data_IF_068160386401
#
_entry.id   IF_068160386401
#
_cell.length_a   1.000
_cell.length_b   1.000
_cell.length_c   1.000
_cell.angle_alpha   90.00
_cell.angle_beta   90.00
_cell.angle_gamma   90.00
#
_symmetry.space_group_name_H-M   'P 1'
#
loop_
_entity.id
_entity.type
_entity.pdbx_description
1 polymer ?
#
# COMPACT_ATOMS: atom_id res chain seq x y z
N UNK A 1 -16.00 -4.08 -1.49
CA UNK A 1 -14.45 -4.68 -2.66
C UNK A 1 -14.25 -5.74 -2.17
N UNK A 2 -13.67 -6.24 -3.25
CA UNK A 2 -13.38 -7.69 -3.12
C UNK A 2 -12.38 -8.23 -1.80
N UNK A 3 -11.06 -6.88 -1.75
CA UNK A 3 -10.38 -7.59 -0.38
C UNK A 3 -11.31 -6.59 1.06
N UNK A 4 -11.77 -7.57 1.17
CA UNK A 4 -12.55 -6.68 2.46
C UNK A 4 -11.68 -6.60 4.04
N UNK A 5 -10.64 -8.36 3.73
CA UNK A 5 -9.28 -8.14 5.05
C UNK A 5 -8.61 -7.42 4.60
N UNK A 6 -8.53 -6.32 4.06
CA UNK A 6 -7.12 -5.40 3.72
C UNK A 6 -6.73 -4.24 4.88
N UNK A 7 -7.76 -3.71 5.40
CA UNK A 7 -7.73 -3.26 6.86
C UNK A 7 -7.20 -3.82 7.98
N UNK A 8 -8.04 -4.53 8.06
CA UNK A 8 -7.39 -5.54 9.51
C UNK A 8 -6.25 -6.03 9.11
N UNK A 9 -5.92 -6.65 7.87
CA UNK A 9 -4.47 -7.61 7.74
C UNK A 9 -3.27 -6.18 7.55
N UNK A 10 -3.56 -5.20 7.17
CA UNK A 10 -2.62 -3.96 7.36
C UNK A 10 -2.43 -2.97 8.80
N UNK A 11 -3.80 -3.34 9.72
CA UNK A 11 -3.21 -2.44 10.86
C UNK A 11 -2.95 -3.68 11.90
N UNK A 12 -2.63 -4.92 11.79
CA UNK A 12 -2.00 -6.12 12.47
C UNK A 12 -0.44 -5.76 12.55
N UNK A 13 -0.09 -5.49 11.13
CA UNK A 13 1.54 -5.34 10.84
C UNK A 13 1.99 -3.78 11.97
N UNK A 14 2.94 -4.01 12.70
CA UNK A 14 3.57 -4.04 13.57
C UNK A 14 3.93 -1.91 13.43
N UNK A 15 3.72 -1.25 14.20
CA UNK A 15 3.47 -0.17 14.13
C UNK A 15 2.89 1.02 13.06
N UNK A 16 1.99 -0.34 12.48
CA UNK A 16 0.83 1.10 11.02
C UNK A 16 -0.15 1.75 11.96
N UNK A 17 0.10 3.14 11.02
CA UNK A 17 -0.99 3.96 11.58
C UNK A 17 -2.24 4.58 10.26
N UNK A 18 -3.19 4.49 10.47
CA UNK A 18 -4.47 4.48 9.85
C UNK A 18 -4.73 6.32 10.24
N UNK A 19 -4.89 6.59 8.73
CA UNK A 19 -5.33 8.23 8.87
C UNK A 19 -6.44 8.83 7.85
N UNK A 20 -6.89 9.49 6.86
CA UNK A 20 -7.77 9.81 6.00
C UNK A 20 -7.04 10.57 5.65
N UNK A 21 -6.79 11.21 4.66
CA UNK A 21 -6.88 12.46 4.00
C UNK A 21 -7.97 13.40 3.11
N UNK A 22 -8.54 14.12 3.61
CA UNK A 22 -9.91 14.32 3.12
C UNK A 22 -9.52 15.84 1.59
N UNK A 23 -8.69 16.04 1.88
CA UNK A 23 -8.26 16.82 0.26
C UNK A 23 -8.06 15.81 -0.63
N UNK A 24 -7.61 14.60 -0.65
CA UNK A 24 -7.44 13.67 -1.42
C UNK A 24 -8.66 12.48 -1.88
N UNK A 25 -9.18 12.42 -0.66
CA UNK A 25 -9.86 11.31 -0.10
C UNK A 25 -9.51 9.97 -0.27
N UNK A 26 -8.44 9.98 0.53
CA UNK A 26 -7.25 8.41 0.44
C UNK A 26 -7.46 8.12 1.74
N UNK A 27 -7.96 6.87 2.03
CA UNK A 27 -7.51 6.15 3.19
C UNK A 27 -5.49 5.82 3.12
N UNK A 28 -4.90 5.99 4.14
CA UNK A 28 -3.50 6.21 4.56
C UNK A 28 -3.77 5.56 5.59
N UNK A 29 -2.37 4.46 5.28
CA UNK A 29 -1.71 3.61 5.69
C UNK A 29 -0.26 3.65 5.70
N UNK A 30 0.89 4.30 7.81
CA UNK A 30 1.75 4.70 7.40
C UNK A 30 2.62 3.96 8.39
N UNK A 31 3.72 3.91 7.79
CA UNK A 31 4.81 2.97 8.94
C UNK A 31 6.49 4.47 8.80
N UNK A 32 6.53 5.18 10.08
CA UNK A 32 7.40 5.44 10.72
C UNK A 32 7.10 7.28 9.66
N UNK A 33 5.53 7.55 9.57
CA UNK A 33 5.87 8.90 9.28
C UNK A 33 5.37 8.71 7.45
N UNK A 34 6.01 7.49 6.97
CA UNK A 34 5.78 7.42 5.37
C UNK A 34 4.54 6.00 4.93
N UNK A 35 3.60 7.11 4.14
CA UNK A 35 2.70 6.06 3.48
C UNK A 35 3.40 4.84 2.73
N UNK A 36 3.11 3.41 2.89
CA UNK A 36 3.07 1.90 2.27
C UNK A 36 1.98 2.03 1.14
N UNK A 37 0.24 2.21 1.80
CA UNK A 37 -0.51 1.73 1.05
C UNK A 37 -2.06 2.40 1.10
N UNK A 38 -2.27 3.14 0.24
CA UNK A 38 -3.34 3.88 0.33
C UNK A 38 -4.75 2.97 -0.32
N UNK A 39 -6.01 3.56 0.28
CA UNK A 39 -6.89 3.43 -0.61
C UNK A 39 -7.99 4.77 -0.89
N UNK A 40 -7.68 4.66 -2.26
CA UNK A 40 -8.09 5.97 -3.02
C UNK A 40 -9.71 5.48 -3.52
N UNK A 41 -10.65 6.79 -2.61
CA UNK A 41 -11.99 6.85 -2.68
C UNK A 41 -12.33 7.21 -4.12
N UNK A 42 -13.91 6.96 -4.63
CA UNK A 42 -14.37 7.98 -5.88
C UNK A 42 -15.34 8.93 -4.88
N UNK A 43 -15.62 9.80 -6.18
CA UNK A 43 -16.63 11.23 -5.14
C UNK A 43 -17.69 10.25 -4.30
N UNK A 44 -18.11 9.19 -4.52
CA UNK A 44 -19.07 8.73 -3.60
C UNK A 44 -18.51 8.40 -2.32
N UNK A 45 -17.43 8.12 -2.48
CA UNK A 45 -16.81 7.21 -0.72
C UNK A 45 -16.43 5.73 -1.29
N UNK A 46 -16.49 5.47 -2.55
CA UNK A 46 -16.36 3.74 -2.72
C UNK A 46 -15.01 3.89 -3.58
N UNK A 47 -14.32 2.45 -3.22
CA UNK A 47 -12.88 1.84 -3.27
C UNK A 47 -12.66 2.34 -4.95
N UNK A 48 -11.79 3.00 -5.40
CA UNK A 48 -11.30 3.42 -6.28
C UNK A 48 -10.28 2.36 -7.03
N UNK A 49 -8.70 2.62 -6.09
CA UNK A 49 -7.67 2.06 -6.38
C UNK A 49 -7.21 1.82 -5.03
N UNK A 50 -5.97 0.47 -4.92
CA UNK A 50 -5.38 0.48 -3.56
C UNK A 50 -4.16 1.11 -4.48
N UNK A 51 -3.23 1.98 -3.93
CA UNK A 51 -1.58 1.57 -4.22
C UNK A 51 -1.40 1.50 -3.51
N UNK A 52 0.16 0.64 -3.55
CA UNK A 52 1.25 0.43 -3.00
C UNK A 52 2.43 0.27 -3.83
N UNK A 53 3.63 0.08 -2.48
CA UNK A 53 5.02 0.52 -3.28
C UNK A 53 5.23 -1.12 -3.59
N UNK A 54 6.10 -0.93 -5.07
CA UNK A 54 6.94 -2.81 -5.31
C UNK A 54 8.25 -1.79 -5.84
N UNK A 55 9.42 -3.21 -5.76
CA UNK A 55 10.25 -2.88 -6.38
C UNK A 55 10.01 -2.74 -7.80
N UNK A 56 10.89 -1.86 -8.81
CA UNK A 56 10.39 -1.22 -10.27
C UNK A 56 9.97 -2.52 -11.15
N UNK A 57 11.37 -3.95 -11.27
CA UNK A 57 11.13 -4.62 -11.79
C UNK A 57 9.79 -5.83 -11.41
N UNK A 58 9.56 -5.94 -10.23
CA UNK A 58 8.03 -6.23 -10.07
C UNK A 58 7.31 -5.82 -9.95
N UNK A 59 7.06 -4.73 -9.45
CA UNK A 59 6.18 -3.62 -10.56
C UNK A 59 5.67 -3.96 -12.04
N UNK A 60 6.88 -3.70 -12.72
CA UNK A 60 6.85 -3.97 -14.23
C UNK A 60 6.17 -5.47 -14.71
N UNK A 61 7.28 -6.76 -13.61
CA UNK A 61 6.11 -7.77 -14.27
C UNK A 61 4.84 -7.85 -13.57
N UNK A 62 4.70 -7.67 -12.64
CA UNK A 62 2.93 -7.67 -12.31
C UNK A 62 2.14 -7.27 -12.92
N UNK A 63 2.48 -5.61 -13.16
CA UNK A 63 1.80 -5.24 -14.43
C UNK A 63 1.48 -6.10 -16.04
N UNK A 64 2.75 -6.74 -16.74
CA UNK A 64 2.72 -7.71 -17.40
C UNK A 64 1.89 -8.64 -17.39
N UNK A 65 1.34 -9.68 -16.42
CA UNK A 65 0.66 -10.49 -15.71
C UNK A 65 -0.69 -10.00 -15.32
N UNK A 66 -0.87 -9.06 -14.66
CA UNK A 66 -2.75 -8.82 -14.45
C UNK A 66 -2.79 -7.79 -14.73
N UNK A 67 -4.43 -7.97 -15.69
CA UNK A 67 -4.99 -6.67 -15.96
C UNK A 67 -5.45 -5.59 -14.96
N UNK A 68 -5.87 -6.01 -14.07
CA UNK A 68 -5.90 -5.00 -12.61
C UNK A 68 -5.03 -4.42 -11.64
N UNK A 69 -3.59 -4.89 -12.38
CA UNK A 69 -2.10 -4.43 -11.61
C UNK A 69 -1.87 -3.12 -12.80
N UNK A 70 -2.15 -1.64 -12.75
CA UNK A 70 -1.93 -0.11 -13.25
C UNK A 70 -0.67 -0.03 -12.89
N UNK A 71 0.04 0.89 -13.29
CA UNK A 71 0.80 1.69 -13.18
C UNK A 71 0.23 2.57 -11.77
N UNK A 72 1.09 3.23 -11.14
CA UNK A 72 0.55 3.97 -9.75
C UNK A 72 0.66 5.57 -10.50
N UNK A 73 -0.80 6.27 -10.51
CA UNK A 73 -1.14 7.20 -11.27
C UNK A 73 -1.40 8.79 -10.32
N UNK A 74 -1.05 8.00 -8.77
CA UNK A 74 -0.76 9.70 -8.28
C UNK A 74 0.62 9.53 -7.13
N UNK A 75 1.48 8.90 -7.67
CA UNK A 75 2.79 8.86 -7.20
C UNK A 75 3.47 8.40 -8.77
N UNK A 76 4.97 8.06 -8.08
CA UNK A 76 6.42 7.43 -8.72
C UNK A 76 5.82 6.25 -9.80
N UNK A 77 5.22 6.41 -11.04
CA UNK A 77 5.35 4.56 -11.64
C UNK A 77 6.49 3.98 -11.89
N UNK A 78 7.34 3.89 -11.61
CA UNK A 78 8.44 3.05 -11.37
C UNK A 78 8.19 1.92 -10.47
N UNK A 79 7.78 2.64 -9.28
CA UNK A 79 7.32 2.11 -8.07
C UNK A 79 5.96 2.16 -7.34
N UNK A 80 5.16 2.42 -7.53
CA UNK A 80 3.69 2.49 -7.12
C UNK A 80 3.04 1.74 -8.43
N UNK A 81 1.88 0.88 -7.99
CA UNK A 81 0.99 0.37 -8.51
C UNK A 81 -0.15 0.87 -8.10
N UNK A 82 -1.28 0.72 -8.58
CA UNK A 82 -2.92 1.15 -8.85
C UNK A 82 -3.22 -0.41 -9.03
N UNK A 83 -3.82 -1.44 -7.73
CA UNK A 83 -4.74 -2.63 -7.74
C UNK A 83 -6.15 -2.31 -8.33
N UNK A 84 -6.99 -2.27 -8.68
CA UNK A 84 -8.54 -2.76 -8.78
C UNK A 84 -8.94 -3.49 -7.77
N UNK A 85 -9.85 -2.56 -6.90
CA UNK A 85 -10.60 -3.41 -5.73
C UNK A 85 -11.61 -4.32 -5.84
N UNK A 86 -11.99 -4.30 -7.29
CA UNK A 86 -12.74 -5.30 -7.43
C UNK A 86 -12.27 -6.25 -8.69
N UNK A 87 -10.80 -6.26 -9.03
CA UNK A 87 -10.35 -6.66 -9.86
C UNK A 87 -9.89 -8.54 -9.53
N UNK A 88 -9.47 -8.88 -10.19
CA UNK A 88 -9.01 -10.66 -10.43
C UNK A 88 -7.85 -10.78 -10.04
N UNK A 89 -6.78 -9.53 -9.16
CA UNK A 89 -5.70 -10.40 -8.40
C UNK A 89 -5.90 -11.14 -7.07
N UNK A 90 -5.45 -12.61 -7.28
CA UNK A 90 -5.38 -13.26 -6.23
C UNK A 90 -5.17 -12.31 -4.71
N UNK A 91 -5.79 -13.13 -3.74
CA UNK A 91 -6.22 -12.37 -2.37
C UNK A 91 -4.56 -12.74 -1.92
N UNK A 92 -4.15 -13.82 -1.96
CA UNK A 92 -2.77 -13.89 -1.71
C UNK A 92 -1.31 -13.55 -1.90
N UNK A 93 -1.52 -12.93 -3.29
CA UNK A 93 -1.00 -12.37 -4.01
C UNK A 93 -0.89 -10.55 -3.92
N UNK A 94 -2.14 -10.36 -3.19
CA UNK A 94 -2.25 -8.83 -3.05
C UNK A 94 -1.72 -9.03 -1.54
N UNK A 95 -1.68 -9.88 -0.88
CA UNK A 95 -1.34 -9.99 0.98
C UNK A 95 0.28 -9.58 0.51
N UNK A 96 1.24 -10.48 -0.07
CA UNK A 96 2.55 -10.30 -0.59
C UNK A 96 3.10 -9.17 -1.17
N UNK A 97 1.87 -8.60 -1.82
CA UNK A 97 2.06 -7.40 -2.41
C UNK A 97 2.51 -6.22 -1.35
N UNK A 98 1.45 -6.08 -0.62
CA UNK A 98 1.35 -5.42 0.97
C UNK A 98 2.53 -5.69 1.43
N UNK A 99 2.80 -6.70 1.69
CA UNK A 99 4.26 -6.91 2.67
C UNK A 99 5.10 -6.69 2.09
N UNK A 100 5.80 -6.71 0.98
CA UNK A 100 6.40 -5.74 0.17
C UNK A 100 6.21 -4.32 0.37
N UNK A 101 5.59 -3.69 0.25
CA UNK A 101 5.33 -2.22 -0.04
C UNK A 101 5.78 -1.72 1.52
N UNK A 102 5.46 -2.62 2.64
CA UNK A 102 5.26 -2.35 3.88
C UNK A 102 7.01 -2.50 3.87
N UNK A 103 7.68 -3.67 3.98
CA UNK A 103 8.76 -3.83 4.32
C UNK A 103 9.86 -2.68 3.22
N UNK A 104 9.47 -2.41 1.88
CA UNK A 104 10.54 -1.64 1.16
C UNK A 104 10.20 -0.17 1.70
N UNK A 105 9.61 0.49 2.54
CA UNK A 105 9.17 1.49 3.22
C UNK A 105 9.11 1.53 4.61
N UNK A 106 9.69 0.29 5.63
CA UNK A 106 10.03 0.12 6.61
C UNK A 106 11.68 0.53 6.17
N UNK A 107 12.37 -0.19 5.74
CA UNK A 107 13.91 -0.81 5.09
C UNK A 107 14.31 0.81 4.61
N UNK A 108 13.34 2.13 4.15
CA UNK A 108 14.10 2.88 3.78
C UNK A 108 13.82 4.17 5.25
N UNK A 109 13.62 3.43 5.92
CA UNK A 109 13.75 4.68 7.57
C UNK A 109 15.18 4.44 8.00
N UNK A 110 15.54 5.65 8.57
CA UNK A 110 16.80 5.64 9.40
C UNK A 110 16.50 4.74 10.62
N UNK A 111 17.66 3.68 10.76
CA UNK A 111 17.49 3.00 11.77
C UNK A 111 16.69 3.51 12.99
N UNK A 112 16.95 4.50 13.73
CA UNK A 112 16.25 5.33 14.97
C UNK A 112 15.05 5.38 14.47
N UNK A 113 14.58 5.91 13.45
CA UNK A 113 12.84 5.81 13.05
C UNK A 113 12.36 4.65 12.74
N UNK A 114 13.28 3.66 12.67
CA UNK A 114 12.60 2.35 11.92
C UNK A 114 12.49 1.81 13.80
N UNK A 115 13.35 2.00 14.29
CA UNK A 115 12.83 1.33 16.07
C UNK A 115 12.11 1.98 16.48
N UNK A 116 12.07 3.38 16.28
CA UNK A 116 11.03 4.12 16.88
C UNK A 116 9.54 3.51 16.96
N UNK A 117 9.54 3.48 15.04
CA UNK A 117 8.12 2.80 14.35
C UNK A 117 7.77 1.52 14.92
N UNK A 118 8.35 0.77 15.23
CA UNK A 118 8.22 -0.68 15.59
C UNK A 118 7.91 -0.79 17.38
N UNK A 119 8.32 0.28 17.85
CA UNK A 119 8.04 0.35 19.08
C UNK A 119 9.21 -0.17 20.30
N UNK A 120 10.33 -0.48 19.27
CA UNK A 120 11.94 -0.62 19.92
C UNK A 120 12.18 0.68 20.97
N UNK A 121 12.89 0.26 21.80
CA UNK A 121 14.24 1.00 22.25
C UNK A 121 15.65 1.39 21.36
N UNK A 122 15.38 2.70 21.49
CA UNK A 122 16.35 3.46 20.98
C UNK A 122 17.74 3.71 21.65
#
# INVERSE_FOLDING_TARGET
MRYSWMDEYLLRKRGVIKDFQPVWNWIRYHIGGRMFATLCLDKSGKPHYINLKLDPMESEFLQGQYQDILPGWYSDKRCWVSVRPDGAVPHQLLQQMLDQSYGLVLASLSKKARRLALGLTV
#
